data_IF_069269746216
#
_entry.id   IF_069269746216
#
_cell.length_a   1.000
_cell.length_b   1.000
_cell.length_c   1.000
_cell.angle_alpha   90.00
_cell.angle_beta   90.00
_cell.angle_gamma   90.00
#
_symmetry.space_group_name_H-M   'P 1'
#
loop_
_entity.id
_entity.type
_entity.pdbx_description
1 polymer ?
#
# COMPACT_ATOMS: atom_id res chain seq x y z
N UNK A 1 21.74 -8.11 -78.51
CA UNK A 1 20.89 -8.23 -77.63
C UNK A 1 21.54 -9.50 -76.45
N UNK A 2 21.65 -8.63 -75.45
CA UNK A 2 22.20 -9.79 -74.30
C UNK A 2 21.29 -10.31 -73.30
N UNK A 3 21.19 -11.39 -73.10
CA UNK A 3 20.26 -11.73 -72.06
C UNK A 3 21.23 -11.86 -70.86
N UNK A 4 20.95 -11.35 -69.80
CA UNK A 4 21.15 -11.41 -68.38
C UNK A 4 20.84 -12.77 -67.28
N UNK A 5 21.36 -13.59 -67.12
CA UNK A 5 20.60 -15.13 -66.13
C UNK A 5 20.40 -14.18 -64.75
N UNK A 6 19.98 -13.50 -63.92
CA UNK A 6 20.10 -13.62 -62.78
C UNK A 6 19.84 -14.99 -62.00
N UNK A 7 21.01 -15.84 -61.61
CA UNK A 7 21.29 -16.92 -60.30
C UNK A 7 20.58 -16.40 -58.85
N UNK A 8 19.86 -16.60 -58.51
CA UNK A 8 19.12 -16.51 -56.89
C UNK A 8 19.30 -18.15 -56.50
N UNK A 9 20.36 -17.37 -55.33
CA UNK A 9 21.12 -18.36 -54.13
C UNK A 9 20.03 -18.06 -53.22
N UNK A 10 19.53 -19.19 -52.64
CA UNK A 10 18.62 -19.26 -51.76
C UNK A 10 19.40 -19.74 -50.44
N UNK A 11 19.51 -18.61 -49.57
CA UNK A 11 19.69 -18.97 -48.16
C UNK A 11 19.08 -18.99 -47.27
N UNK A 12 19.49 -20.82 -46.75
CA UNK A 12 18.91 -21.41 -45.49
C UNK A 12 19.07 -20.69 -44.10
N UNK A 13 18.20 -19.92 -43.59
CA UNK A 13 18.53 -19.55 -42.41
C UNK A 13 18.08 -20.77 -41.28
N UNK A 14 19.02 -21.65 -40.69
CA UNK A 14 18.83 -22.72 -39.87
C UNK A 14 18.71 -21.56 -38.24
N UNK A 15 16.79 -21.57 -37.63
CA UNK A 15 16.72 -21.02 -36.68
C UNK A 15 17.12 -21.92 -35.93
N UNK A 16 17.99 -21.80 -34.75
CA UNK A 16 18.15 -22.74 -33.86
C UNK A 16 17.04 -22.23 -32.55
N UNK A 17 16.31 -23.17 -32.64
CA UNK A 17 15.66 -23.03 -31.44
C UNK A 17 16.22 -23.38 -29.98
N UNK A 18 16.75 -22.46 -29.60
CA UNK A 18 17.20 -22.26 -28.22
C UNK A 18 15.81 -22.09 -26.89
N UNK A 19 15.37 -23.17 -26.30
CA UNK A 19 14.33 -22.70 -25.10
C UNK A 19 14.93 -21.80 -24.16
N UNK A 20 14.40 -20.79 -24.21
CA UNK A 20 14.31 -19.45 -23.12
C UNK A 20 13.92 -20.19 -22.18
N UNK A 21 14.56 -20.05 -21.08
CA UNK A 21 14.81 -20.57 -20.10
C UNK A 21 13.61 -19.39 -19.78
N UNK A 22 12.19 -19.32 -19.17
CA UNK A 22 11.70 -18.90 -19.01
C UNK A 22 11.86 -18.15 -17.22
N UNK A 23 13.14 -16.75 -17.19
CA UNK A 23 13.54 -16.71 -15.92
C UNK A 23 11.85 -16.02 -15.40
N UNK A 24 11.54 -16.87 -13.97
CA UNK A 24 10.21 -16.43 -13.44
C UNK A 24 10.82 -15.88 -11.95
N UNK A 25 11.68 -14.98 -11.82
CA UNK A 25 11.88 -13.54 -11.14
C UNK A 25 11.47 -12.40 -11.86
N UNK A 26 11.23 -12.18 -13.46
CA UNK A 26 10.56 -11.58 -14.70
C UNK A 26 9.13 -11.41 -13.73
N UNK A 27 8.19 -12.25 -13.74
CA UNK A 27 7.14 -12.07 -13.81
C UNK A 27 6.51 -11.31 -12.69
N UNK A 28 7.24 -11.39 -11.77
CA UNK A 28 6.64 -10.14 -10.38
C UNK A 28 6.97 -8.89 -10.69
N UNK A 29 7.92 -8.31 -11.55
CA UNK A 29 7.87 -6.99 -12.20
C UNK A 29 7.11 -6.54 -12.54
N UNK A 30 6.10 -7.80 -13.68
CA UNK A 30 5.38 -7.30 -14.63
C UNK A 30 4.22 -6.74 -14.16
N UNK A 31 3.79 -7.64 -12.83
CA UNK A 31 2.69 -7.25 -12.57
C UNK A 31 2.42 -6.35 -11.94
N UNK A 32 3.49 -5.28 -11.19
CA UNK A 32 3.35 -4.07 -10.79
C UNK A 32 3.86 -3.02 -12.34
N UNK A 33 4.39 -3.54 -13.32
CA UNK A 33 5.12 -2.40 -13.96
C UNK A 33 3.57 -2.37 -15.26
N UNK A 34 2.65 -3.13 -15.32
CA UNK A 34 1.21 -2.76 -15.72
C UNK A 34 0.50 -2.14 -15.23
N UNK A 35 0.79 -1.77 -14.26
CA UNK A 35 0.03 -0.57 -13.63
C UNK A 35 0.59 0.73 -13.98
N UNK A 36 -0.53 1.78 -14.81
CA UNK A 36 -0.08 2.52 -15.73
C UNK A 36 0.59 4.16 -14.90
N UNK A 37 1.42 4.07 -15.91
CA UNK A 37 2.05 5.36 -15.96
C UNK A 37 1.96 6.82 -15.12
N UNK A 38 2.51 7.59 -15.02
CA UNK A 38 2.04 9.02 -13.96
C UNK A 38 1.07 10.28 -14.70
N UNK A 39 1.25 10.18 -16.08
CA UNK A 39 0.26 11.07 -16.81
C UNK A 39 -1.21 11.16 -16.98
N UNK A 40 -1.63 10.51 -16.14
CA UNK A 40 -3.25 9.93 -15.91
C UNK A 40 -2.78 9.27 -15.22
N UNK A 41 -2.89 8.04 -14.72
CA UNK A 41 -3.25 6.76 -14.00
C UNK A 41 -2.88 6.66 -12.79
N UNK A 42 -3.45 5.75 -11.89
CA UNK A 42 -2.90 5.91 -10.03
C UNK A 42 -1.80 5.45 -10.03
N UNK A 43 -1.42 6.48 -9.14
CA UNK A 43 0.24 6.15 -8.83
C UNK A 43 -0.30 4.57 -7.38
N UNK A 44 0.85 4.16 -7.73
CA UNK A 44 0.95 3.12 -6.11
C UNK A 44 1.66 3.33 -5.12
N UNK A 45 0.57 3.25 -3.91
CA UNK A 45 1.29 3.94 -2.49
C UNK A 45 1.46 2.33 -1.87
N UNK A 46 2.25 1.88 -1.15
CA UNK A 46 2.15 0.91 -0.07
C UNK A 46 2.42 1.36 1.59
N UNK A 47 1.82 1.12 2.36
CA UNK A 47 1.94 1.39 3.39
C UNK A 47 2.75 0.93 3.94
N UNK A 48 3.89 1.51 5.28
CA UNK A 48 4.95 1.29 5.84
C UNK A 48 5.13 1.53 7.25
N UNK A 49 5.48 0.25 7.74
CA UNK A 49 5.64 -0.09 9.25
C UNK A 49 7.07 0.89 9.76
N UNK A 50 7.05 1.78 10.31
CA UNK A 50 8.34 2.42 10.56
C UNK A 50 9.15 1.46 12.02
N UNK A 51 8.63 0.87 12.66
CA UNK A 51 8.78 0.07 14.11
C UNK A 51 9.78 -0.70 14.21
N UNK A 52 10.55 -1.48 13.01
CA UNK A 52 11.20 -2.92 12.84
C UNK A 52 12.78 -2.20 13.74
N UNK A 53 13.31 -2.79 15.04
CA UNK A 53 14.56 -2.46 15.43
C UNK A 53 14.27 -1.97 16.49
N UNK A 54 12.81 -1.48 17.34
CA UNK A 54 12.01 -1.27 18.23
C UNK A 54 11.89 -2.76 19.13
N UNK A 55 12.12 -2.90 20.66
CA UNK A 55 11.99 -3.83 21.12
C UNK A 55 10.64 -4.77 21.48
N UNK A 56 9.67 -3.96 21.38
CA UNK A 56 8.32 -4.40 21.45
C UNK A 56 7.40 -4.92 20.28
N UNK A 57 8.13 -4.81 19.11
CA UNK A 57 8.25 -5.35 17.44
C UNK A 57 9.15 -6.74 17.24
N UNK A 58 8.47 -7.33 16.36
CA UNK A 58 9.32 -8.75 16.02
C UNK A 58 10.76 -8.52 15.13
N UNK A 59 11.59 -9.08 15.91
CA UNK A 59 12.92 -9.07 15.16
C UNK A 59 12.75 -9.62 13.23
N UNK A 60 13.10 -8.49 12.30
CA UNK A 60 13.13 -9.16 10.97
C UNK A 60 14.32 -9.04 10.28
N UNK A 61 15.29 -8.61 11.19
CA UNK A 61 16.69 -8.93 10.98
C UNK A 61 17.13 -7.31 10.26
N UNK A 62 16.39 -6.36 10.67
CA UNK A 62 16.83 -4.94 9.97
C UNK A 62 16.20 -3.97 11.43
N UNK A 63 16.81 -2.69 11.14
CA UNK A 63 16.08 -1.49 11.75
C UNK A 63 15.65 -0.53 10.88
N UNK A 64 14.72 -0.30 11.04
CA UNK A 64 13.68 1.36 10.72
C UNK A 64 14.68 2.61 10.55
N UNK A 65 15.51 2.55 11.21
CA UNK A 65 16.78 3.49 11.62
C UNK A 65 18.08 3.22 10.84
N UNK A 66 18.02 1.89 10.02
CA UNK A 66 19.28 2.16 9.60
C UNK A 66 19.36 2.86 7.72
N UNK A 67 19.66 4.28 7.42
CA UNK A 67 19.85 4.52 6.67
C UNK A 67 20.40 3.84 4.98
N UNK A 68 21.26 2.70 5.48
CA UNK A 68 21.41 1.38 4.24
C UNK A 68 20.37 0.98 3.93
N UNK A 69 19.25 0.45 4.63
CA UNK A 69 18.01 -0.39 4.74
C UNK A 69 17.27 -0.06 4.38
N UNK A 70 17.08 1.34 4.46
CA UNK A 70 15.72 2.50 3.93
C UNK A 70 16.26 2.65 2.48
N UNK A 71 17.71 3.36 2.16
CA UNK A 71 17.49 3.49 0.80
C UNK A 71 17.64 2.39 0.13
N UNK A 72 17.80 0.89 0.13
CA UNK A 72 17.65 -0.55 -0.43
C UNK A 72 15.86 -0.71 -0.27
N UNK A 73 15.29 -0.59 0.55
CA UNK A 73 13.78 -0.57 0.35
C UNK A 73 13.11 0.04 -0.66
N UNK A 74 13.85 2.18 -0.52
CA UNK A 74 13.00 2.67 -1.43
C UNK A 74 13.21 2.08 -2.81
N UNK A 75 14.55 1.62 -3.29
CA UNK A 75 15.01 1.17 -4.23
C UNK A 75 14.30 0.01 -5.16
N UNK A 76 14.00 -0.91 -4.61
CA UNK A 76 13.10 -2.46 -4.53
C UNK A 76 11.74 -1.61 -4.49
N UNK A 77 11.18 -0.96 -3.79
CA UNK A 77 10.04 -0.52 -3.85
C UNK A 77 9.79 0.33 -5.22
N UNK A 78 10.57 1.41 -5.70
CA UNK A 78 10.44 2.24 -7.16
C UNK A 78 10.69 1.08 -7.97
N UNK A 79 11.60 0.47 -7.92
CA UNK A 79 11.78 -0.95 -9.03
C UNK A 79 10.78 -2.14 -9.19
N UNK A 80 9.32 -2.24 -8.09
CA UNK A 80 8.06 -2.23 -8.37
C UNK A 80 7.67 -1.36 -8.62
N UNK A 81 7.33 -0.66 -8.97
CA UNK A 81 6.31 0.73 -9.48
C UNK A 81 5.78 1.30 -8.34
N UNK A 82 6.25 1.23 -7.22
CA UNK A 82 5.49 2.03 -6.12
C UNK A 82 6.23 3.10 -6.13
N UNK A 83 5.25 4.36 -6.16
CA UNK A 83 5.31 5.67 -6.14
C UNK A 83 6.05 6.36 -4.55
N UNK A 84 5.30 5.93 -3.39
CA UNK A 84 5.94 6.49 -2.25
C UNK A 84 5.33 5.48 -1.40
N UNK A 85 5.67 5.56 -0.57
CA UNK A 85 5.43 5.01 0.99
C UNK A 85 4.34 5.66 2.03
N UNK A 86 3.28 5.15 2.29
CA UNK A 86 2.63 5.89 3.39
C UNK A 86 2.67 5.00 5.02
N UNK A 87 3.34 6.11 5.20
CA UNK A 87 3.91 5.62 6.93
C UNK A 87 3.21 6.04 7.55
N UNK A 88 3.09 4.99 8.65
CA UNK A 88 2.17 4.21 9.97
C UNK A 88 3.08 5.68 11.07
N UNK A 89 2.17 6.08 11.25
CA UNK A 89 2.88 7.36 12.35
C UNK A 89 2.00 7.59 13.38
N UNK A 90 2.47 7.46 14.92
CA UNK A 90 1.44 7.53 16.11
C UNK A 90 1.89 8.92 16.55
N UNK A 91 2.45 10.14 15.43
CA UNK A 91 2.48 11.17 16.40
C UNK A 91 4.37 10.69 17.28
N UNK A 92 4.44 12.80 17.44
CA UNK A 92 5.85 12.93 18.23
C UNK A 92 6.13 12.03 19.45
N UNK A 93 4.95 11.57 20.19
CA UNK A 93 4.66 10.54 21.38
C UNK A 93 5.57 9.84 21.41
N UNK A 94 5.73 9.16 20.16
CA UNK A 94 6.49 7.39 19.95
C UNK A 94 7.70 7.99 19.48
N UNK A 95 8.57 7.95 20.03
CA UNK A 95 9.92 8.84 19.31
C UNK A 95 10.64 7.89 18.35
N UNK A 96 10.67 6.89 18.76
CA UNK A 96 11.34 5.49 17.78
C UNK A 96 10.68 6.01 16.25
N UNK A 97 9.34 5.53 16.82
CA UNK A 97 8.73 5.52 14.90
C UNK A 97 8.69 7.39 14.30
N UNK A 98 8.55 7.90 14.92
CA UNK A 98 8.74 9.75 14.58
C UNK A 98 10.30 9.57 13.91
N UNK A 99 11.33 9.52 15.05
CA UNK A 99 12.71 9.37 14.46
C UNK A 99 13.41 8.17 13.09
N UNK A 100 12.39 7.33 13.05
CA UNK A 100 12.32 6.47 11.66
C UNK A 100 11.69 7.48 10.85
N UNK A 101 10.74 7.69 10.79
CA UNK A 101 9.52 8.56 9.96
C UNK A 101 10.81 9.99 9.37
N UNK A 102 11.20 10.21 10.01
CA UNK A 102 11.84 11.44 10.09
C UNK A 102 13.28 10.83 9.23
N UNK A 103 13.76 10.17 9.38
CA UNK A 103 14.75 9.33 8.46
C UNK A 103 14.36 9.07 7.11
N UNK A 104 13.49 8.31 7.28
CA UNK A 104 12.76 8.12 5.53
C UNK A 104 12.52 9.09 5.01
N UNK A 105 11.73 10.39 5.08
CA UNK A 105 11.77 11.45 4.49
C UNK A 105 12.86 11.97 3.88
N UNK A 106 14.20 11.76 4.71
CA UNK A 106 15.11 12.42 4.45
C UNK A 106 15.86 11.95 3.41
N UNK A 107 15.90 10.60 3.78
CA UNK A 107 16.65 9.20 2.30
C UNK A 107 15.73 9.55 1.32
N UNK A 108 14.18 9.43 1.08
CA UNK A 108 13.33 9.89 0.30
C UNK A 108 13.38 10.92 -0.80
N UNK A 109 14.05 11.89 0.23
CA UNK A 109 14.14 13.17 -0.64
C UNK A 109 15.67 13.04 -1.19
N UNK A 110 16.53 12.40 -0.96
CA UNK A 110 17.67 12.42 -1.65
C UNK A 110 17.82 11.36 -2.43
N UNK A 111 16.99 10.06 -2.48
CA UNK A 111 16.26 9.30 -3.54
C UNK A 111 15.60 9.58 -4.48
N UNK A 112 15.17 10.99 -4.65
CA UNK A 112 13.60 10.92 -4.82
C UNK A 112 12.36 10.22 -5.11
N UNK A 113 12.32 10.00 -3.94
CA UNK A 113 11.05 9.07 -3.78
C UNK A 113 10.11 9.92 -2.73
N UNK A 114 9.01 9.56 -2.50
CA UNK A 114 7.74 10.42 -2.06
C UNK A 114 7.47 9.16 -0.62
N UNK A 115 7.20 10.12 0.46
CA UNK A 115 6.22 9.75 1.80
C UNK A 115 5.51 10.56 2.24
N UNK A 116 4.26 9.90 2.52
CA UNK A 116 3.03 10.66 3.44
C UNK A 116 3.03 10.11 4.93
N UNK A 117 2.24 10.89 5.46
CA UNK A 117 1.68 9.99 7.09
C UNK A 117 0.60 9.69 6.85
N UNK A 118 0.49 8.24 7.26
CA UNK A 118 -0.67 8.12 8.06
C UNK A 118 -0.87 8.06 9.79
N UNK A 119 -1.55 9.22 9.66
CA UNK A 119 -1.58 9.78 11.49
C UNK A 119 -2.72 7.89 12.15
N UNK A 120 -1.91 7.32 12.87
CA UNK A 120 -2.49 6.43 13.46
C UNK A 120 -3.24 7.35 14.90
N UNK A 121 -4.67 7.04 14.76
CA UNK A 121 -5.13 7.73 16.25
C UNK A 121 -4.84 7.26 17.40
N UNK A 122 -5.04 8.20 18.54
CA UNK A 122 -4.76 6.93 19.79
C UNK A 122 -5.91 6.59 20.14
N UNK A 123 -5.39 4.90 20.80
CA UNK A 123 -6.39 4.04 21.30
C UNK A 123 -6.52 4.07 22.78
N UNK A 124 -5.93 5.12 23.43
CA UNK A 124 -6.48 5.60 24.73
C UNK A 124 -8.01 6.30 24.77
N UNK A 125 -8.92 6.01 25.46
CA UNK A 125 -9.82 6.77 26.03
C UNK A 125 -9.15 7.70 27.20
N UNK A 126 -8.52 8.49 27.43
CA UNK A 126 -7.94 9.71 27.99
C UNK A 126 -9.11 10.77 28.05
N UNK A 127 -9.91 11.11 27.16
CA UNK A 127 -10.23 12.45 26.66
C UNK A 127 -9.28 13.59 25.91
N UNK A 128 -8.17 13.20 25.57
CA UNK A 128 -6.97 13.80 25.23
C UNK A 128 -6.84 13.63 23.80
N UNK A 129 -7.40 12.78 22.91
CA UNK A 129 -7.39 12.63 21.85
C UNK A 129 -7.41 13.71 20.88
N UNK A 130 -8.14 14.54 20.53
CA UNK A 130 -8.32 15.63 20.32
C UNK A 130 -7.00 16.51 20.16
N UNK A 131 -6.60 16.84 21.45
CA UNK A 131 -5.43 17.70 21.69
C UNK A 131 -4.03 17.01 21.23
N UNK A 132 -4.09 15.71 21.39
CA UNK A 132 -3.11 14.77 20.94
C UNK A 132 -2.90 14.28 19.25
N UNK A 133 -3.93 14.65 18.36
CA UNK A 133 -4.15 14.82 16.94
C UNK A 133 -3.57 16.52 16.57
N UNK A 134 -4.17 17.51 17.00
CA UNK A 134 -3.99 18.92 17.21
C UNK A 134 -2.32 18.99 17.57
N UNK A 135 -1.98 18.84 18.63
CA UNK A 135 -0.25 18.72 18.43
C UNK A 135 0.48 17.96 17.71
N UNK A 136 -0.22 16.58 17.41
CA UNK A 136 0.29 15.99 16.22
C UNK A 136 0.91 16.86 14.67
N UNK A 137 -0.75 17.32 14.42
CA UNK A 137 -0.84 18.08 12.90
C UNK A 137 0.13 18.69 12.44
N UNK A 138 0.29 20.08 14.22
CA UNK A 138 1.08 20.87 14.48
C UNK A 138 2.50 20.79 14.39
N UNK A 139 3.16 19.31 14.62
CA UNK A 139 4.72 19.09 14.64
C UNK A 139 4.84 18.40 13.15
N UNK A 140 3.74 17.96 12.28
CA UNK A 140 4.11 17.25 10.97
C UNK A 140 3.91 18.68 10.64
N UNK A 141 3.43 19.58 10.35
CA UNK A 141 3.63 20.67 9.83
C UNK A 141 4.69 21.44 9.89
N UNK A 142 5.36 21.67 11.07
CA UNK A 142 6.62 22.27 11.42
C UNK A 142 7.78 20.95 10.94
N UNK A 143 8.11 20.12 11.36
CA UNK A 143 9.14 19.23 10.79
C UNK A 143 8.79 18.24 9.77
N UNK A 144 7.57 18.05 9.08
CA UNK A 144 7.57 17.24 7.69
C UNK A 144 7.28 17.82 6.43
N UNK A 145 6.34 18.77 6.81
CA UNK A 145 5.44 19.04 5.79
C UNK A 145 5.62 20.53 5.31
N UNK A 146 5.57 21.51 6.38
CA UNK A 146 5.85 23.07 6.30
C UNK A 146 6.84 23.63 5.19
N UNK A 147 7.04 25.26 4.56
CA UNK A 147 7.43 25.44 3.77
C UNK A 147 8.95 25.26 4.51
N UNK A 148 9.65 25.45 5.45
CA UNK A 148 11.20 25.39 6.07
C UNK A 148 11.18 24.01 6.16
N UNK A 149 10.98 22.93 5.65
CA UNK A 149 11.42 21.67 5.61
C UNK A 149 12.19 21.24 5.01
N UNK A 150 13.35 20.96 4.50
CA UNK A 150 14.53 20.57 4.00
C UNK A 150 14.27 19.49 2.92
N UNK A 151 13.37 18.51 3.76
CA UNK A 151 12.60 16.68 2.86
C UNK A 151 11.37 17.39 2.37
N UNK A 152 10.99 18.36 2.31
CA UNK A 152 9.38 18.93 2.05
C UNK A 152 9.10 18.20 0.81
N UNK A 153 10.57 18.03 -0.19
CA UNK A 153 10.08 17.59 -1.58
C UNK A 153 9.81 15.96 -1.75
N UNK A 154 10.02 15.64 -0.72
CA UNK A 154 9.81 13.96 -0.57
C UNK A 154 8.32 13.77 -0.15
N UNK A 155 7.57 14.75 0.47
CA UNK A 155 6.38 14.40 0.86
C UNK A 155 5.21 14.75 -0.57
N UNK A 156 4.42 13.46 -0.16
CA UNK A 156 3.27 13.47 -0.93
C UNK A 156 2.35 14.65 -1.09
N UNK A 157 2.19 14.86 -2.63
CA UNK A 157 1.27 16.01 -3.07
C UNK A 157 0.06 15.62 -4.05
N UNK A 158 -1.05 15.85 -3.75
CA UNK A 158 -2.23 16.03 -4.83
C UNK A 158 -2.45 17.74 -5.31
N UNK A 159 -2.05 17.85 -6.23
CA UNK A 159 -2.82 19.13 -7.12
C UNK A 159 -1.84 20.08 -5.80
N UNK A 160 -0.36 19.73 -5.42
CA UNK A 160 -0.11 20.68 -4.75
C UNK A 160 -0.51 20.93 -3.52
N UNK A 161 -1.45 20.31 -2.86
CA UNK A 161 -1.48 20.25 -1.65
C UNK A 161 -1.10 18.61 -0.95
N UNK A 162 -0.44 19.01 0.33
CA UNK A 162 -0.29 17.68 1.09
C UNK A 162 -1.19 16.37 1.14
N UNK A 163 -0.70 15.27 1.38
CA UNK A 163 -1.74 14.11 1.65
C UNK A 163 -1.70 13.81 3.15
N UNK A 164 -2.54 13.64 3.74
CA UNK A 164 -2.47 13.13 5.43
C UNK A 164 -3.26 11.81 5.35
N UNK A 165 -3.12 10.82 6.09
CA UNK A 165 -4.13 9.44 5.83
C UNK A 165 -4.32 8.92 7.51
N UNK A 166 -5.21 9.20 7.21
CA UNK A 166 -6.15 8.94 8.94
C UNK A 166 -6.43 7.33 9.19
N UNK A 167 -5.53 6.84 9.97
CA UNK A 167 -5.73 5.33 10.50
C UNK A 167 -7.03 5.33 11.75
N UNK A 168 -7.92 5.33 11.68
CA UNK A 168 -9.17 5.85 12.96
C UNK A 168 -8.73 4.26 13.81
N UNK A 169 -8.37 5.08 15.59
CA UNK A 169 -8.87 3.72 16.36
C UNK A 169 -10.20 3.83 16.81
N UNK A 170 -10.57 4.62 18.17
CA UNK A 170 -11.62 4.61 18.42
C UNK A 170 -12.41 5.88 18.07
N UNK A 171 -12.79 6.71 17.27
CA UNK A 171 -13.14 7.48 17.27
C UNK A 171 -13.34 9.12 18.03
N UNK A 172 -12.45 8.92 19.06
CA UNK A 172 -12.83 9.95 19.62
C UNK A 172 -12.13 11.11 19.29
N UNK A 173 -11.47 11.44 18.48
CA UNK A 173 -11.16 13.03 17.95
C UNK A 173 -12.32 13.53 17.24
N UNK A 174 -12.19 14.74 17.82
CA UNK A 174 -12.90 15.78 16.74
C UNK A 174 -12.13 16.35 15.55
N UNK A 175 -12.51 16.03 14.65
CA UNK A 175 -11.81 15.94 13.12
C UNK A 175 -12.15 17.16 12.97
N UNK A 176 -13.49 17.78 13.42
CA UNK A 176 -13.87 19.41 13.02
C UNK A 176 -12.94 20.61 13.65
N UNK A 177 -11.94 20.31 14.72
CA UNK A 177 -11.50 21.02 15.34
C UNK A 177 -10.19 20.69 14.86
N UNK A 178 -9.41 19.77 13.90
CA UNK A 178 -8.25 19.32 13.72
C UNK A 178 -8.35 20.05 12.36
N UNK A 179 -9.48 19.95 11.42
CA UNK A 179 -9.65 20.28 9.65
C UNK A 179 -9.43 22.11 10.54
N UNK A 180 -9.95 22.58 11.45
CA UNK A 180 -10.08 23.65 11.02
C UNK A 180 -8.75 24.54 11.81
N UNK A 181 -7.54 24.21 12.75
CA UNK A 181 -6.23 24.00 12.23
C UNK A 181 -5.34 23.76 11.38
N UNK A 182 -5.54 22.78 10.76
CA UNK A 182 -5.39 22.28 9.51
C UNK A 182 -5.29 23.26 8.48
N UNK A 183 -6.10 23.87 8.13
CA UNK A 183 -6.92 25.30 7.49
C UNK A 183 -6.15 26.13 7.45
N UNK A 184 -5.11 26.56 8.07
CA UNK A 184 -4.28 27.70 8.54
C UNK A 184 -3.26 27.51 8.06
N UNK A 185 -2.82 26.37 7.50
CA UNK A 185 -1.33 25.88 6.75
C UNK A 185 -1.06 26.71 5.55
N UNK A 186 -0.30 27.47 5.27
CA UNK A 186 -0.25 27.98 3.87
C UNK A 186 -0.54 27.23 2.95
N UNK A 187 -0.62 25.29 2.60
CA UNK A 187 -1.12 24.65 1.84
C UNK A 187 -1.69 23.68 2.40
N UNK A 188 -2.75 23.91 3.25
CA UNK A 188 -3.83 23.14 3.97
C UNK A 188 -4.13 21.70 3.36
N UNK A 189 -4.09 20.55 4.09
CA UNK A 189 -3.65 19.53 3.57
C UNK A 189 -4.92 18.46 3.40
N UNK A 190 -4.65 17.57 2.43
CA UNK A 190 -5.70 16.59 1.73
C UNK A 190 -6.34 15.59 2.83
N UNK A 191 -7.08 15.68 3.71
CA UNK A 191 -6.80 14.61 4.71
C UNK A 191 -8.34 13.23 4.68
N UNK A 192 -7.51 12.00 4.23
CA UNK A 192 -8.10 11.39 4.04
C UNK A 192 -8.38 10.10 4.89
N UNK A 193 -9.67 9.46 4.75
CA UNK A 193 -10.04 8.51 6.29
C UNK A 193 -10.02 7.32 5.82
N UNK A 194 -9.83 6.43 6.74
CA UNK A 194 -9.93 4.80 6.39
C UNK A 194 -11.74 4.84 6.63
N UNK A 195 -12.44 4.05 5.30
CA UNK A 195 -13.42 3.85 5.29
C UNK A 195 -14.80 5.18 5.41
N UNK A 196 -15.64 4.86 6.40
CA UNK A 196 -16.26 5.92 6.83
C UNK A 196 -16.33 6.27 8.04
N UNK A 197 -15.99 7.97 7.59
CA UNK A 197 -15.77 8.65 9.17
C UNK A 197 -17.43 8.80 9.64
N UNK A 198 -17.00 8.83 11.31
CA UNK A 198 -18.24 9.20 11.70
C UNK A 198 -19.10 10.83 10.97
N UNK A 199 -20.14 10.59 11.06
CA UNK A 199 -21.11 11.65 9.88
C UNK A 199 -21.01 12.97 10.27
N UNK A 200 -21.04 13.35 11.53
CA UNK A 200 -20.72 14.05 12.67
C UNK A 200 -18.91 15.58 11.86
N UNK A 201 -18.63 14.32 11.36
CA UNK A 201 -16.65 14.39 10.84
C UNK A 201 -16.91 14.37 9.37
N UNK A 202 -17.59 13.83 8.43
CA UNK A 202 -17.80 14.19 7.52
C UNK A 202 -17.32 14.71 6.34
N UNK A 203 -17.37 16.18 6.89
CA UNK A 203 -17.07 17.25 6.27
C UNK A 203 -15.65 17.67 6.93
N UNK A 204 -14.69 16.65 7.69
CA UNK A 204 -13.80 17.38 8.02
C UNK A 204 -12.65 16.22 6.70
N UNK A 205 -13.23 15.65 5.73
CA UNK A 205 -12.28 14.75 4.99
C UNK A 205 -12.22 15.18 3.80
N UNK A 206 -11.26 15.21 2.96
CA UNK A 206 -11.49 15.09 1.28
C UNK A 206 -11.46 13.97 0.77
N UNK A 207 -11.59 12.96 1.19
CA UNK A 207 -11.85 11.46 1.01
C UNK A 207 -11.79 10.37 1.57
N UNK A 208 -11.51 9.48 0.85
CA UNK A 208 -11.68 8.12 1.71
C UNK A 208 -10.52 7.00 0.86
N UNK A 209 -10.14 6.04 1.49
CA UNK A 209 -8.95 4.85 1.28
C UNK A 209 -9.72 3.60 2.03
N UNK A 210 -9.60 2.39 1.46
CA UNK A 210 -10.14 1.26 1.51
C UNK A 210 -8.81 0.95 2.15
N UNK A 211 -8.93 -0.26 3.32
CA UNK A 211 -8.17 -0.60 4.07
C UNK A 211 -8.14 -2.52 3.94
N UNK A 212 -7.34 -3.03 4.92
CA UNK A 212 -7.66 -4.26 4.90
C UNK A 212 -8.86 -5.32 5.26
N UNK A 213 -9.98 -5.43 5.08
CA UNK A 213 -11.28 -6.09 5.32
C UNK A 213 -11.68 -7.22 4.55
N UNK A 214 -12.05 -7.88 5.39
CA UNK A 214 -12.64 -9.34 4.45
C UNK A 214 -14.14 -9.19 4.35
N UNK A 215 -14.96 -7.80 4.70
CA UNK A 215 -16.25 -7.81 3.99
C UNK A 215 -17.06 -8.35 4.79
N UNK A 216 -18.78 -8.19 4.19
CA UNK A 216 -19.80 -8.93 5.26
C UNK A 216 -19.97 -9.95 5.44
N UNK A 217 -19.23 -11.00 4.83
CA UNK A 217 -18.81 -12.70 5.52
C UNK A 217 -18.19 -12.09 7.09
N UNK A 218 -17.27 -11.54 7.35
CA UNK A 218 -16.62 -10.98 8.55
C UNK A 218 -15.28 -12.21 8.26
N UNK A 219 -14.50 -12.37 9.28
CA UNK A 219 -13.29 -13.08 9.73
C UNK A 219 -13.54 -14.55 9.66
N UNK A 220 -13.05 -15.15 9.21
CA UNK A 220 -13.06 -16.85 9.04
C UNK A 220 -11.65 -17.20 9.62
N UNK A 221 -12.11 -18.37 10.05
CA UNK A 221 -10.51 -19.47 10.57
C UNK A 221 -9.60 -19.64 9.47
N UNK A 222 -10.20 -20.01 8.50
CA UNK A 222 -9.58 -20.07 7.17
C UNK A 222 -9.38 -19.00 6.23
N UNK A 223 -9.82 -17.79 6.31
CA UNK A 223 -9.16 -16.79 5.59
C UNK A 223 -9.79 -16.70 4.56
N UNK A 224 -11.37 -17.32 3.80
CA UNK A 224 -11.67 -17.46 3.17
C UNK A 224 -12.61 -16.37 2.29
N UNK A 225 -13.12 -15.15 3.23
CA UNK A 225 -13.81 -13.78 2.75
C UNK A 225 -12.14 -13.12 2.84
N UNK A 226 -12.08 -12.90 1.55
CA UNK A 226 -11.15 -11.92 1.19
C UNK A 226 -10.93 -10.38 0.85
N UNK A 227 -12.62 -10.08 0.90
CA UNK A 227 -12.93 -8.39 0.58
C UNK A 227 -13.31 -8.20 -0.76
N UNK A 228 -14.02 -9.78 -1.54
CA UNK A 228 -14.63 -8.86 -2.67
C UNK A 228 -15.95 -7.99 -2.66
N UNK A 229 -16.80 -8.50 -1.90
CA UNK A 229 -17.66 -7.93 -1.33
C UNK A 229 -17.52 -6.13 -0.29
N UNK A 230 -16.57 -6.32 -0.02
CA UNK A 230 -16.09 -5.13 0.73
C UNK A 230 -15.80 -4.05 -0.52
N UNK A 231 -14.94 -4.41 -1.07
CA UNK A 231 -14.09 -3.59 -2.19
C UNK A 231 -15.41 -2.87 -3.31
N UNK A 232 -15.86 -3.72 -3.68
CA UNK A 232 -17.02 -3.62 -4.37
C UNK A 232 -18.06 -2.80 -3.65
N UNK A 233 -18.16 -2.71 -2.68
CA UNK A 233 -19.14 -1.79 -2.19
C UNK A 233 -18.74 -0.44 -1.74
N UNK A 234 -17.10 -0.45 -0.97
CA UNK A 234 -16.43 0.83 -1.13
C UNK A 234 -16.36 1.82 -2.18
N UNK A 235 -16.03 1.27 -3.50
CA UNK A 235 -15.76 2.05 -4.50
C UNK A 235 -17.07 2.36 -5.35
N UNK A 236 -18.45 1.44 -4.81
CA UNK A 236 -19.66 1.89 -5.88
C UNK A 236 -20.12 2.98 -4.43
N UNK A 237 -19.83 2.82 -3.33
CA UNK A 237 -20.36 4.01 -2.50
C UNK A 237 -19.26 5.11 -2.70
N UNK A 238 -18.29 5.05 -2.75
CA UNK A 238 -17.41 6.29 -3.25
C UNK A 238 -18.12 7.64 -4.68
N UNK A 239 -18.28 6.28 -5.76
CA UNK A 239 -18.59 6.78 -6.98
C UNK A 239 -19.86 7.54 -7.02
N UNK A 240 -21.01 6.84 -6.20
CA UNK A 240 -22.44 6.98 -6.34
C UNK A 240 -22.63 7.84 -5.06
N UNK A 241 -22.42 8.05 -4.02
CA UNK A 241 -22.56 8.71 -2.86
C UNK A 241 -21.46 10.12 -2.32
N UNK A 242 -20.31 9.80 -2.88
CA UNK A 242 -18.97 10.58 -2.62
C UNK A 242 -18.50 11.43 -4.04
N UNK A 243 -18.54 11.47 -5.23
CA UNK A 243 -18.39 11.36 -6.60
C UNK A 243 -17.47 12.82 -6.75
N UNK A 244 -17.45 13.62 -5.40
CA UNK A 244 -16.29 14.58 -5.22
C UNK A 244 -15.27 14.64 -3.96
N UNK A 245 -15.35 13.12 -3.78
CA UNK A 245 -14.74 13.15 -2.74
C UNK A 245 -13.61 12.58 -3.65
N UNK A 246 -11.87 12.46 -3.07
CA UNK A 246 -10.56 11.72 -3.52
C UNK A 246 -11.35 10.15 -2.71
N UNK A 247 -11.00 9.13 -3.46
CA UNK A 247 -11.14 7.86 -3.70
C UNK A 247 -9.61 7.51 -3.72
N UNK A 248 -9.03 6.16 -2.96
CA UNK A 248 -7.89 5.93 -2.51
C UNK A 248 -8.21 4.59 -2.54
N UNK A 249 -8.12 3.85 -3.63
CA UNK A 249 -8.22 1.65 -3.96
C UNK A 249 -7.25 1.10 -3.00
N UNK A 250 -7.82 0.25 -2.36
CA UNK A 250 -7.18 -0.94 -1.25
C UNK A 250 -6.44 -2.18 -2.42
N UNK A 251 -5.25 -2.73 -2.19
CA UNK A 251 -5.12 -4.13 -2.83
C UNK A 251 -4.10 -4.47 -1.54
N UNK A 252 -4.46 -6.05 -1.07
CA UNK A 252 -3.54 -6.51 -0.40
C UNK A 252 -3.31 -8.17 -0.64
N UNK A 253 -2.14 -8.62 0.08
CA UNK A 253 -1.82 -10.07 -0.78
C UNK A 253 -2.44 -11.26 0.14
N UNK A 254 -2.65 -10.93 1.36
CA UNK A 254 -3.47 -11.53 2.35
C UNK A 254 -3.28 -10.76 4.20
N UNK A 255 -3.54 -11.65 5.03
CA UNK A 255 -3.66 -10.97 6.17
C UNK A 255 -3.67 -12.08 7.20
N UNK A 256 -2.76 -12.20 8.30
CA UNK A 256 -2.83 -13.46 9.24
C UNK A 256 -1.98 -12.72 10.49
N UNK A 257 -2.24 -12.12 11.33
CA UNK A 257 -2.04 -10.91 12.84
C UNK A 257 -1.34 -12.30 13.64
N UNK A 258 -1.49 -13.30 13.49
CA UNK A 258 -0.97 -14.67 14.18
C UNK A 258 0.99 -14.07 15.18
N UNK A 259 0.92 -13.40 14.46
CA UNK A 259 2.73 -12.89 15.05
C UNK A 259 2.82 -11.62 15.89
N UNK A 260 1.38 -10.87 15.67
CA UNK A 260 1.11 -9.36 16.19
C UNK A 260 0.89 -9.94 17.12
N UNK A 261 1.33 -8.73 18.79
CA UNK A 261 1.34 -9.07 20.19
C UNK A 261 -0.21 -8.29 20.05
N UNK A 262 -0.84 -7.63 19.30
CA UNK A 262 -2.03 -7.60 19.37
C UNK A 262 -3.30 -8.50 18.88
N UNK A 263 -2.71 -9.43 18.53
CA UNK A 263 -3.28 -10.58 17.43
C UNK A 263 -4.91 -10.48 18.17
N UNK A 264 -5.98 -10.73 17.22
CA UNK A 264 -7.19 -11.43 17.71
C UNK A 264 -7.38 -12.45 16.44
N UNK A 265 -5.99 -13.41 16.21
CA UNK A 265 -6.53 -14.58 15.56
C UNK A 265 -7.04 -14.09 14.16
N UNK A 266 -7.09 -13.33 13.28
CA UNK A 266 -7.88 -12.81 12.24
C UNK A 266 -7.10 -13.46 10.87
N UNK A 267 -7.56 -13.64 9.70
CA UNK A 267 -7.01 -14.20 9.27
C UNK A 267 -8.05 -14.18 7.46
N UNK A 268 -6.89 -13.50 6.14
CA UNK A 268 -7.14 -13.92 4.69
C UNK A 268 -6.39 -14.60 4.40
N UNK A 269 -6.84 -15.80 3.88
CA UNK A 269 -5.81 -16.46 3.21
C UNK A 269 -5.18 -15.39 1.84
N UNK A 270 -4.00 -15.92 1.67
CA UNK A 270 -2.89 -15.08 0.30
C UNK A 270 -3.33 -15.97 -0.80
N UNK A 271 -3.95 -17.74 -0.72
CA UNK A 271 -4.17 -18.16 -2.04
C UNK A 271 -3.22 -17.76 -2.63
N UNK A 272 -2.11 -18.55 -2.44
CA UNK A 272 -0.76 -18.59 -3.23
C UNK A 272 -0.05 -17.07 -3.73
N UNK A 273 -1.31 -15.99 -3.48
CA UNK A 273 -0.91 -14.71 -4.27
C UNK A 273 -1.95 -14.38 -4.99
N UNK A 274 -3.09 -15.01 -5.16
CA UNK A 274 -4.37 -15.24 -5.87
C UNK A 274 -5.33 -13.89 -4.88
N UNK A 275 -5.37 -13.36 -3.84
CA UNK A 275 -5.77 -12.72 -3.25
C UNK A 275 -4.73 -11.37 -3.30
N UNK A 276 -3.80 -11.09 -3.61
CA UNK A 276 -3.11 -9.69 -4.17
C UNK A 276 -4.04 -9.38 -5.87
N UNK A 277 -3.79 -10.79 -6.65
CA UNK A 277 -4.19 -10.57 -7.99
C UNK A 277 -5.87 -9.87 -8.16
N UNK A 278 -6.92 -10.27 -7.10
CA UNK A 278 -8.14 -10.49 -6.95
C UNK A 278 -8.54 -8.93 -6.68
N UNK A 279 -7.85 -8.62 -5.65
CA UNK A 279 -8.17 -6.72 -4.92
C UNK A 279 -7.83 -6.25 -6.23
N UNK A 280 -6.70 -6.50 -6.84
CA UNK A 280 -5.88 -5.64 -8.01
C UNK A 280 -6.85 -5.46 -9.15
N UNK A 281 -7.78 -6.75 -9.33
CA UNK A 281 -8.51 -6.81 -10.38
C UNK A 281 -9.83 -6.00 -9.57
N UNK A 282 -10.66 -6.13 -8.74
CA UNK A 282 -11.24 -5.35 -8.00
C UNK A 282 -11.45 -3.77 -8.64
N UNK A 283 -9.93 -3.32 -8.28
CA UNK A 283 -10.23 -2.04 -8.43
C UNK A 283 -9.87 -1.53 -9.40
N UNK A 284 -9.35 -2.52 -10.63
CA UNK A 284 -9.22 -1.36 -11.77
C UNK A 284 -10.81 -2.25 -12.86
N UNK A 285 -11.61 -2.94 -12.14
CA UNK A 285 -12.71 -2.62 -12.66
C UNK A 285 -13.74 -1.25 -12.08
N UNK A 286 -13.60 -0.95 -11.32
CA UNK A 286 -13.80 0.45 -10.65
C UNK A 286 -13.13 1.71 -11.31
N UNK A 287 -11.91 1.85 -11.19
CA UNK A 287 -10.76 2.91 -12.26
C UNK A 287 -11.26 3.02 -13.66
N UNK A 288 -12.22 3.82 -13.78
CA UNK A 288 -12.53 4.92 -14.78
C UNK A 288 -12.67 5.77 -15.27
N UNK A 289 -12.15 6.32 -16.60
CA UNK A 289 -11.91 7.23 -16.72
C UNK A 289 -13.17 8.78 -16.55
N UNK A 290 -14.20 8.34 -16.06
CA UNK A 290 -15.89 9.20 -14.93
C UNK A 290 -15.33 9.19 -14.06
N UNK A 291 -14.27 8.53 -13.49
CA UNK A 291 -14.51 8.74 -11.76
C UNK A 291 -12.94 8.11 -11.74
N UNK A 292 -11.69 8.56 -11.92
CA UNK A 292 -10.48 8.37 -11.96
C UNK A 292 -9.80 8.36 -10.68
N UNK A 293 -9.57 7.63 -10.16
CA UNK A 293 -9.10 6.98 -9.05
C UNK A 293 -7.50 7.64 -8.48
N UNK A 294 -7.07 8.28 -7.61
CA UNK A 294 -5.42 9.09 -8.23
C UNK A 294 -4.72 7.91 -7.66
N UNK A 295 -5.17 6.99 -6.29
CA UNK A 295 -3.81 6.19 -5.57
C UNK A 295 -4.65 5.09 -5.35
N UNK A 296 -3.71 3.89 -5.28
CA UNK A 296 -4.07 2.85 -4.87
C UNK A 296 -3.15 2.69 -3.68
N UNK A 297 -3.37 2.25 -2.69
CA UNK A 297 -2.68 2.02 -1.10
C UNK A 297 -2.75 0.24 -1.41
N UNK A 298 -1.19 -0.18 -0.99
CA UNK A 298 -0.73 -1.63 -0.91
C UNK A 298 -1.15 -2.02 0.46
N UNK A 299 -1.32 -2.53 1.29
CA UNK A 299 -1.40 -2.85 2.87
C UNK A 299 -0.86 -3.96 2.87
N UNK A 300 0.99 -4.12 2.88
CA UNK A 300 1.27 -3.33 3.33
C UNK A 300 2.96 -3.48 2.33
N UNK A 301 3.70 -2.58 2.58
CA UNK A 301 5.58 -3.06 2.14
C UNK A 301 6.14 -3.77 3.18
N UNK A 302 6.03 -3.53 4.35
CA UNK A 302 6.57 -4.33 5.48
C UNK A 302 6.00 -4.87 7.02
N UNK A 303 5.01 -5.32 6.83
CA UNK A 303 3.98 -5.41 7.81
C UNK A 303 4.07 -7.17 7.77
N UNK A 304 5.17 -7.22 8.39
CA UNK A 304 5.23 -8.95 8.82
C UNK A 304 5.03 -9.22 10.21
N UNK A 305 3.79 -8.84 11.17
CA UNK A 305 3.16 -9.09 11.56
C UNK A 305 1.91 -9.60 12.07
N UNK A 306 1.38 -8.39 11.06
CA UNK A 306 0.26 -8.52 10.27
C UNK A 306 0.32 -9.59 9.02
N UNK A 307 1.40 -9.67 8.53
CA UNK A 307 1.17 -11.22 7.32
C UNK A 307 1.25 -10.47 6.31
N UNK A 308 1.15 -9.09 6.16
CA UNK A 308 0.66 -8.42 4.82
C UNK A 308 2.17 -7.53 3.79
N UNK A 309 3.03 -8.13 4.28
CA UNK A 309 4.04 -7.62 3.80
C UNK A 309 4.45 -8.05 2.25
N UNK A 310 4.66 -7.33 1.66
CA UNK A 310 5.32 -7.26 -0.04
C UNK A 310 6.52 -7.16 -0.19
N UNK A 311 7.33 -6.51 0.28
CA UNK A 311 9.09 -6.03 0.44
C UNK A 311 9.57 -7.79 -0.08
N UNK A 312 9.69 -8.50 0.55
CA UNK A 312 9.71 -10.09 0.20
C UNK A 312 8.99 -10.46 -1.57
N UNK A 313 8.35 -10.12 -1.95
CA UNK A 313 7.74 -10.61 -2.79
C UNK A 313 6.39 -11.19 -2.44
N UNK A 314 5.54 -11.01 -3.43
CA UNK A 314 3.70 -11.51 -3.09
C UNK A 314 3.80 -13.08 -2.79
N UNK A 315 3.14 -13.58 -1.84
CA UNK A 315 3.00 -14.67 -1.68
C UNK A 315 2.91 -15.77 -2.58
N UNK A 316 3.79 -16.75 -2.95
CA UNK A 316 3.49 -17.95 -3.77
C UNK A 316 3.78 -18.96 -3.63
N UNK A 317 3.13 -20.42 -3.66
CA UNK A 317 3.06 -21.80 -3.84
C UNK A 317 4.13 -22.04 -4.52
N UNK A 318 4.98 -22.90 -3.95
CA UNK A 318 5.85 -23.91 -4.89
C UNK A 318 4.78 -25.07 -6.02
N UNK A 319 4.85 -25.11 -6.91
CA UNK A 319 4.37 -26.17 -7.71
C UNK A 319 5.07 -27.49 -7.09
N UNK A 320 5.80 -27.38 -6.34
CA UNK A 320 6.03 -28.96 -6.06
C UNK A 320 5.06 -29.23 -4.89
N UNK A 321 4.22 -28.82 -4.09
CA UNK A 321 3.23 -29.47 -3.55
C UNK A 321 1.96 -30.07 -3.98
N UNK A 322 1.85 -29.54 -5.05
CA UNK A 322 0.69 -29.63 -5.74
C UNK A 322 0.63 -31.59 -6.46
N UNK A 323 1.74 -32.11 -6.34
CA UNK A 323 2.70 -33.60 -6.80
C UNK A 323 2.28 -34.65 -6.01
N UNK A 324 1.79 -34.80 -4.73
CA UNK A 324 1.44 -35.93 -3.64
C UNK A 324 0.19 -35.90 -3.34
N UNK A 325 -1.00 -35.86 -3.78
CA UNK A 325 -2.20 -36.50 -3.40
C UNK A 325 -1.41 -38.21 -3.73
N UNK A 326 -1.61 -39.36 -2.71
CA UNK A 326 -1.40 -40.63 -3.15
C UNK A 326 -3.04 -41.19 -3.57
N UNK A 327 -2.58 -41.74 -5.29
CA UNK A 327 -3.72 -42.54 -5.41
C UNK A 327 -4.42 -43.46 -3.60
N UNK A 328 -5.39 -42.90 -4.14
CA UNK A 328 -6.18 -44.48 -3.17
C UNK A 328 -6.34 -45.89 -4.22
N UNK A 329 -5.58 -46.41 -4.42
CA UNK A 329 -5.60 -47.75 -4.84
C UNK A 329 -6.66 -48.99 -3.62
N UNK A 330 -7.82 -48.57 -3.89
CA UNK A 330 -8.15 -49.95 -2.95
C UNK A 330 -8.00 -51.69 -3.58
N UNK A 331 -7.23 -51.75 -2.72
CA UNK A 331 -7.57 -53.82 -3.18
C UNK A 331 -8.76 -54.21 -2.92
N UNK A 332 -9.19 -54.36 -3.89
CA UNK A 332 -10.25 -55.65 -3.81
C UNK A 332 -9.75 -57.14 -3.25
N UNK A 333 -10.16 -57.69 -2.40
CA UNK A 333 -10.51 -59.26 -2.35
C UNK A 333 -10.64 -59.23 -0.70
#
# INVERSE_FOLDING_TARGET
MKIYRYALTALVVVASYVPSACNRANVHQSLLKDLPDPTGNPKILADYQPWFGDPNHIDVGYSSQDPNVLRKQIANARNMGIYAFVVDWYGQRQPFLDRSYALLQQIASEERFHVAIMYDETEEDNGHATDEALEAMDFAYKNYIGPGVRSRDAYLTLQGRPIIFVFPKRGNTDWSQVRQQVNQWESPPLLLYEDDPPSQYSRAFDGEYAWVYPGSKGWRPGGQAWGEDYLNNFYTKMKNKHPDQITVGGVWPGFDDSKASWSLHRRIDSRCGQTFEDTLRVFHEHDDPTHPIPFVLIATWNDYEEGTAIERGIPRCSTQSAARLPSQDSPHE
#
